data_IF_148812264835
#
_entry.id   IF_148812264835
#
_cell.length_a   1.000
_cell.length_b   1.000
_cell.length_c   1.000
_cell.angle_alpha   90.00
_cell.angle_beta   90.00
_cell.angle_gamma   90.00
#
_symmetry.space_group_name_H-M   'P 1'
#
loop_
_entity.id
_entity.type
_entity.pdbx_description
1 polymer ?
#
# COMPACT_ATOMS: atom_id res chain seq x y z
N UNK A 1 9.34 -20.82 8.76
CA UNK A 1 8.34 -19.42 9.74
C UNK A 1 6.74 -19.59 8.80
N UNK A 2 6.92 -19.44 7.42
CA UNK A 2 5.07 -19.44 7.14
C UNK A 2 4.64 -20.52 7.52
N UNK A 3 4.50 -21.98 7.49
CA UNK A 3 4.45 -22.77 7.88
C UNK A 3 4.07 -23.31 9.19
N UNK A 4 4.74 -22.26 9.99
CA UNK A 4 4.96 -22.52 11.41
C UNK A 4 3.33 -21.84 11.80
N UNK A 5 3.57 -21.09 11.05
CA UNK A 5 2.51 -19.54 11.63
C UNK A 5 1.01 -19.73 10.78
N UNK A 6 1.26 -20.97 10.04
CA UNK A 6 -0.10 -21.31 9.25
C UNK A 6 -0.32 -20.97 8.07
N UNK A 7 0.42 -19.80 7.38
CA UNK A 7 0.66 -19.04 6.56
C UNK A 7 0.81 -19.90 5.10
N UNK A 8 0.91 -20.70 5.02
CA UNK A 8 1.24 -21.87 3.67
C UNK A 8 1.04 -23.41 4.35
N UNK A 9 1.09 -24.02 3.03
CA UNK A 9 0.39 -25.29 3.02
C UNK A 9 1.35 -25.90 2.38
N UNK A 10 1.72 -27.36 2.61
CA UNK A 10 2.51 -28.24 2.04
C UNK A 10 1.62 -29.37 0.84
N UNK A 11 2.22 -29.15 0.14
CA UNK A 11 1.27 -30.46 -0.78
C UNK A 11 0.97 -31.73 -0.65
N UNK A 12 0.02 -32.24 -1.08
CA UNK A 12 -0.58 -33.95 -0.33
C UNK A 12 0.49 -34.91 -0.28
N UNK A 13 1.71 -34.44 -2.02
CA UNK A 13 2.15 -36.01 -2.43
C UNK A 13 3.53 -35.43 -2.62
N UNK A 14 5.57 -35.90 -1.80
CA UNK A 14 6.19 -35.56 -2.33
C UNK A 14 6.76 -35.03 -3.37
N UNK A 15 7.18 -33.79 -3.72
CA UNK A 15 7.65 -33.56 -5.14
C UNK A 15 8.49 -34.50 -5.58
N UNK A 16 8.74 -34.53 -6.78
CA UNK A 16 9.82 -34.74 -7.34
C UNK A 16 11.64 -34.78 -7.24
N UNK A 17 11.64 -33.14 -6.68
CA UNK A 17 12.98 -32.67 -6.50
C UNK A 17 12.97 -32.24 -4.88
N UNK A 18 12.14 -32.89 -3.73
CA UNK A 18 11.91 -32.51 -2.76
C UNK A 18 12.53 -33.73 -1.68
N UNK A 19 13.60 -33.27 -0.99
CA UNK A 19 14.36 -34.49 0.20
C UNK A 19 13.17 -35.05 1.15
N UNK A 20 12.89 -36.01 1.60
CA UNK A 20 11.94 -36.68 2.04
C UNK A 20 11.88 -36.17 3.84
N UNK A 21 13.42 -36.28 3.83
CA UNK A 21 13.31 -35.65 5.22
C UNK A 21 13.01 -33.86 5.68
N UNK A 22 13.17 -33.37 4.71
CA UNK A 22 12.83 -31.74 4.25
C UNK A 22 11.13 -31.75 4.04
N UNK A 23 10.53 -33.40 3.31
CA UNK A 23 9.18 -32.86 3.43
C UNK A 23 8.45 -33.58 4.98
N UNK A 24 9.18 -34.85 5.36
CA UNK A 24 8.85 -34.82 6.70
C UNK A 24 8.65 -33.76 7.53
N UNK A 25 9.52 -32.74 7.85
CA UNK A 25 9.93 -31.32 8.24
C UNK A 25 8.87 -30.46 8.48
N UNK A 26 8.62 -30.14 7.30
CA UNK A 26 7.71 -29.02 6.29
C UNK A 26 6.19 -29.90 6.70
N UNK A 27 5.65 -30.86 6.38
CA UNK A 27 4.60 -31.59 6.85
C UNK A 27 4.03 -31.74 8.51
N UNK A 28 5.19 -31.66 9.47
CA UNK A 28 4.98 -31.13 10.69
C UNK A 28 5.12 -30.27 11.00
N UNK A 29 5.87 -29.16 10.53
CA UNK A 29 4.81 -27.46 11.33
C UNK A 29 4.08 -27.45 10.33
N UNK A 30 3.13 -27.99 9.31
CA UNK A 30 1.89 -27.45 9.02
C UNK A 30 1.10 -28.21 10.03
N UNK A 31 1.07 -29.09 10.66
CA UNK A 31 0.49 -29.99 11.44
C UNK A 31 0.16 -29.51 12.28
N UNK A 32 1.73 -28.50 12.85
CA UNK A 32 1.27 -28.43 14.19
C UNK A 32 0.79 -26.94 13.94
N UNK A 33 0.66 -25.90 13.17
CA UNK A 33 0.13 -24.95 12.57
C UNK A 33 -1.38 -25.18 12.94
N UNK A 34 -1.70 -26.56 11.89
CA UNK A 34 -2.92 -26.81 11.91
C UNK A 34 -3.76 -27.29 13.39
N UNK A 35 -2.93 -28.14 14.00
CA UNK A 35 -3.37 -28.35 15.09
C UNK A 35 -3.93 -27.09 16.47
N UNK A 36 -2.69 -25.94 15.98
CA UNK A 36 -2.97 -24.79 16.79
C UNK A 36 -3.98 -23.75 16.11
N UNK A 37 -4.62 -23.86 15.03
CA UNK A 37 -5.62 -23.16 14.80
C UNK A 37 -5.78 -21.83 14.26
N UNK A 38 -4.01 -21.87 13.51
CA UNK A 38 -3.43 -20.15 12.90
C UNK A 38 -3.57 -20.37 11.76
N UNK A 39 -3.47 -18.77 11.21
CA UNK A 39 -3.27 -18.55 9.75
C UNK A 39 -4.67 -19.14 9.44
N UNK A 40 -4.24 -19.76 8.03
CA UNK A 40 -4.98 -20.28 7.21
C UNK A 40 -5.87 -21.30 7.65
N UNK A 41 -5.31 -22.08 8.86
CA UNK A 41 -6.31 -22.83 9.70
C UNK A 41 -6.99 -22.08 10.64
N UNK A 42 -7.26 -20.88 10.83
CA UNK A 42 -8.01 -20.38 11.91
C UNK A 42 -8.99 -19.98 11.70
N UNK A 43 -10.68 -20.46 12.09
CA UNK A 43 -11.82 -20.51 11.68
C UNK A 43 -12.09 -18.91 11.44
N UNK A 44 -11.50 -17.87 11.62
CA UNK A 44 -11.96 -16.49 11.31
C UNK A 44 -11.16 -16.17 10.09
N UNK A 45 -10.26 -17.54 9.34
CA UNK A 45 -9.18 -16.55 8.23
C UNK A 45 -9.80 -15.66 7.32
N UNK A 46 -11.17 -15.57 6.91
CA UNK A 46 -11.68 -15.40 5.81
C UNK A 46 -12.15 -13.26 6.05
N UNK A 47 -12.02 -13.40 7.65
CA UNK A 47 -12.18 -11.98 8.09
C UNK A 47 -11.17 -11.11 7.01
N UNK A 48 -9.97 -12.13 7.43
CA UNK A 48 -8.63 -10.81 7.29
C UNK A 48 -8.37 -10.87 5.61
N UNK A 49 -9.13 -10.67 4.94
CA UNK A 49 -8.53 -10.53 3.33
C UNK A 49 -9.10 -9.48 3.12
N UNK A 50 -8.15 -8.92 2.74
CA UNK A 50 -8.05 -6.94 2.45
C UNK A 50 -9.26 -7.19 0.51
N UNK A 51 -9.78 -6.58 0.32
CA UNK A 51 -11.12 -5.81 -0.60
C UNK A 51 -10.09 -4.61 -1.60
N UNK A 52 -10.10 -4.54 -2.20
CA UNK A 52 -10.16 -3.49 -3.48
C UNK A 52 -11.33 -3.21 -3.53
N UNK A 53 -12.05 -2.24 -2.74
CA UNK A 53 -13.80 -1.70 -3.11
C UNK A 53 -13.33 -0.53 -3.72
N UNK A 54 -14.33 -0.46 -4.94
CA UNK A 54 -14.40 0.82 -5.85
C UNK A 54 -15.53 1.29 -4.81
N UNK A 55 -15.32 2.37 -3.99
CA UNK A 55 -15.87 3.26 -3.45
C UNK A 55 -16.69 4.64 -4.36
N UNK A 56 -17.57 4.94 -3.75
CA UNK A 56 -18.57 6.08 -4.68
C UNK A 56 -17.57 7.37 -4.16
N UNK A 57 -17.99 8.42 -5.33
CA UNK A 57 -17.35 9.73 -5.06
C UNK A 57 -17.80 10.40 -3.96
N UNK A 58 -18.61 10.21 -3.74
CA UNK A 58 -19.74 10.71 -2.44
C UNK A 58 -18.89 10.07 -0.88
N UNK A 59 -18.85 8.40 -1.25
CA UNK A 59 -17.94 8.01 -0.20
C UNK A 59 -16.73 8.27 -0.09
N UNK A 60 -15.81 8.67 -0.89
CA UNK A 60 -14.73 9.12 -1.24
C UNK A 60 -14.34 10.73 -0.50
N UNK A 61 -15.24 11.25 -1.33
CA UNK A 61 -15.59 12.70 -0.20
C UNK A 61 -15.71 12.85 1.29
N UNK A 62 -16.15 12.03 1.59
CA UNK A 62 -17.02 11.64 2.92
C UNK A 62 -15.41 10.82 3.95
N UNK A 63 -15.10 10.16 3.35
CA UNK A 63 -13.50 9.10 3.84
C UNK A 63 -12.65 10.16 3.96
N UNK A 64 -12.29 11.17 2.84
CA UNK A 64 -11.00 12.35 2.70
C UNK A 64 -11.71 13.31 3.77
N UNK A 65 -12.74 13.87 4.22
CA UNK A 65 -12.75 14.92 4.54
C UNK A 65 -12.89 14.13 6.60
N UNK A 66 -13.23 13.27 6.44
CA UNK A 66 -13.11 12.12 7.96
C UNK A 66 -11.82 12.43 8.28
N UNK A 67 -10.21 12.38 7.67
CA UNK A 67 -9.26 12.02 7.18
C UNK A 67 -8.55 13.41 7.35
N UNK A 68 -9.30 14.34 7.17
CA UNK A 68 -8.29 15.64 6.48
C UNK A 68 -7.63 16.02 8.11
N UNK A 69 -6.42 16.54 7.73
CA UNK A 69 -5.06 16.36 8.67
C UNK A 69 -5.06 15.64 9.70
N UNK A 70 -5.36 14.33 9.48
CA UNK A 70 -4.99 13.18 10.61
C UNK A 70 -3.05 12.76 9.54
N UNK A 71 -2.42 12.62 10.55
CA UNK A 71 -1.44 11.41 10.12
C UNK A 71 -1.44 10.33 10.62
N UNK A 72 -1.46 9.46 10.15
CA UNK A 72 -1.89 7.69 10.07
C UNK A 72 -0.01 6.48 9.31
N UNK A 73 0.22 6.01 9.96
CA UNK A 73 0.67 4.79 9.49
C UNK A 73 -0.14 4.21 8.47
N UNK A 74 0.24 4.03 7.04
CA UNK A 74 -0.05 3.45 6.26
C UNK A 74 0.43 2.63 5.39
N UNK A 75 0.27 0.92 4.88
CA UNK A 75 0.96 0.21 3.80
C UNK A 75 0.68 0.44 2.31
N UNK A 76 1.83 0.93 1.17
CA UNK A 76 1.73 1.08 0.07
C UNK A 76 1.49 -0.49 -0.33
N UNK A 77 0.50 -0.51 -0.98
CA UNK A 77 0.18 -2.17 -1.36
C UNK A 77 0.65 -1.73 -3.34
N UNK A 78 0.44 -0.58 -3.81
CA UNK A 78 0.36 -0.57 -5.17
C UNK A 78 0.83 0.94 -5.73
N UNK A 79 1.97 1.11 -6.33
CA UNK A 79 2.47 2.44 -6.85
C UNK A 79 1.55 2.71 -8.55
N UNK A 80 0.88 3.20 -8.95
CA UNK A 80 0.06 3.34 -9.99
C UNK A 80 0.44 3.99 -11.33
N UNK A 81 1.32 5.22 -10.64
CA UNK A 81 2.11 6.25 -11.23
C UNK A 81 3.13 6.78 -9.99
N UNK A 82 3.93 7.36 -10.09
CA UNK A 82 4.61 8.00 -9.70
C UNK A 82 3.88 8.76 -8.41
N UNK A 83 2.76 9.63 -8.42
CA UNK A 83 2.19 10.18 -8.14
C UNK A 83 0.60 9.48 -7.22
N UNK A 84 0.46 8.65 -7.71
CA UNK A 84 -0.58 7.82 -7.25
C UNK A 84 -0.56 6.58 -6.61
N UNK A 85 -1.14 6.22 -5.36
CA UNK A 85 -0.81 5.11 -4.48
C UNK A 85 -2.19 4.59 -4.49
N UNK A 86 -2.12 2.73 -4.47
CA UNK A 86 -3.10 2.33 -3.77
C UNK A 86 -2.66 1.69 -2.38
N UNK A 87 -3.20 2.03 -1.43
CA UNK A 87 -3.06 1.96 0.29
C UNK A 87 -3.81 1.10 0.56
N UNK A 88 -3.40 0.66 2.07
CA UNK A 88 -4.32 -0.10 2.94
C UNK A 88 -3.93 0.63 4.28
N UNK A 89 -4.56 0.22 5.31
CA UNK A 89 -4.74 0.74 6.71
C UNK A 89 -5.92 0.02 7.81
N UNK A 90 -5.24 -1.60 8.31
CA UNK A 90 -6.87 -1.67 9.51
C UNK A 90 -7.28 -0.90 10.63
N UNK A 91 -6.32 0.07 10.48
CA UNK A 91 -6.46 0.89 11.84
C UNK A 91 -8.27 2.16 11.26
N UNK A 92 -7.60 2.33 10.24
CA UNK A 92 -8.30 3.55 9.47
C UNK A 92 -9.30 3.62 8.32
N UNK A 93 -8.65 2.41 7.04
CA UNK A 93 -9.44 2.11 6.12
C UNK A 93 -10.12 0.51 6.46
N UNK A 94 -9.74 -0.07 7.54
CA UNK A 94 -10.03 -1.41 7.63
C UNK A 94 -9.73 -2.17 6.68
N UNK A 95 -10.47 -3.37 6.17
CA UNK A 95 -10.29 -3.79 5.04
C UNK A 95 -10.05 -3.26 3.26
N UNK A 96 -10.72 -2.03 3.92
CA UNK A 96 -10.79 -1.41 1.95
C UNK A 96 -9.09 -0.90 1.48
N UNK A 97 -9.16 -1.43 0.79
CA UNK A 97 -7.93 -0.43 -0.04
C UNK A 97 -8.41 0.90 -1.04
N UNK A 98 -7.64 1.80 -0.77
CA UNK A 98 -7.92 3.21 -1.12
C UNK A 98 -6.96 3.85 -2.54
N UNK A 99 -7.34 4.47 -3.41
CA UNK A 99 -6.50 5.31 -3.75
C UNK A 99 -6.44 6.50 -3.52
N UNK A 100 -5.31 6.93 -3.18
CA UNK A 100 -4.86 8.39 -3.12
C UNK A 100 -3.66 8.74 -3.45
N UNK A 101 -3.62 9.98 -3.85
CA UNK A 101 -2.99 11.31 -4.84
C UNK A 101 -1.92 12.04 -3.93
N UNK A 102 -0.36 12.23 -4.31
CA UNK A 102 0.50 12.85 -3.07
C UNK A 102 -0.07 14.37 -4.02
N UNK A 103 -0.42 15.51 -2.69
CA UNK A 103 -0.52 16.66 -2.55
C UNK A 103 0.45 17.34 -3.15
N UNK A 104 0.04 18.59 -4.15
CA UNK A 104 1.04 19.58 -4.85
C UNK A 104 1.70 19.41 -5.71
N UNK A 105 1.93 18.08 -6.20
CA UNK A 105 2.55 17.00 -6.99
C UNK A 105 2.07 16.23 -8.32
N UNK A 106 2.14 16.63 -9.53
CA UNK A 106 1.93 15.16 -10.84
C UNK A 106 2.66 14.68 -11.32
N UNK A 107 2.59 13.35 -12.02
CA UNK A 107 3.71 12.77 -12.51
C UNK A 107 3.33 13.51 -14.05
N UNK A 108 5.38 14.15 -14.70
CA UNK A 108 5.37 14.03 -15.65
C UNK A 108 4.31 13.73 -17.11
N UNK A 109 3.70 14.53 -17.92
CA UNK A 109 2.85 13.87 -19.04
C UNK A 109 3.66 13.13 -19.61
N UNK A 110 2.69 12.12 -20.17
CA UNK A 110 3.34 10.58 -20.99
C UNK A 110 4.11 10.70 -22.63
N UNK A 111 4.13 12.13 -22.67
CA UNK A 111 4.92 12.48 -23.63
C UNK A 111 6.87 11.93 -23.53
N UNK A 112 6.88 11.73 -22.23
CA UNK A 112 8.16 11.28 -21.95
C UNK A 112 8.29 9.85 -21.06
N UNK A 113 8.03 9.02 -22.26
CA UNK A 113 7.94 7.46 -21.57
C UNK A 113 8.75 6.95 -20.21
N UNK A 114 10.07 7.38 -20.76
CA UNK A 114 11.42 7.24 -20.11
C UNK A 114 11.11 7.40 -18.94
N UNK A 115 10.73 9.26 -18.28
CA UNK A 115 10.94 9.63 -17.46
C UNK A 115 10.27 9.41 -16.44
N UNK A 116 8.77 9.02 -16.74
CA UNK A 116 7.11 8.45 -16.21
C UNK A 116 7.60 6.79 -15.60
N UNK A 117 8.14 6.33 -16.37
CA UNK A 117 8.66 4.65 -16.02
C UNK A 117 10.05 4.94 -14.83
N UNK A 118 10.73 5.68 -14.74
CA UNK A 118 11.79 6.07 -13.96
C UNK A 118 11.07 6.73 -12.95
N UNK A 119 10.32 8.06 -12.90
CA UNK A 119 9.77 8.37 -11.53
C UNK A 119 8.66 7.01 -10.85
N UNK A 120 8.08 6.54 -11.28
CA UNK A 120 7.28 5.32 -11.01
C UNK A 120 8.36 4.47 -10.44
N UNK A 121 9.40 3.94 -11.12
CA UNK A 121 10.06 3.06 -10.59
C UNK A 121 11.13 3.48 -9.38
N UNK A 122 11.08 4.94 -9.07
CA UNK A 122 11.85 5.73 -7.72
C UNK A 122 10.87 5.51 -6.92
N UNK A 123 9.19 5.79 -7.09
CA UNK A 123 8.46 5.52 -6.15
C UNK A 123 8.03 4.09 -6.06
N UNK A 124 7.90 2.59 -6.70
CA UNK A 124 8.42 1.84 -6.27
C UNK A 124 9.59 1.22 -5.30
N UNK A 125 10.68 1.68 -5.74
CA UNK A 125 12.00 1.32 -4.80
C UNK A 125 11.44 1.66 -3.58
N UNK A 126 11.18 2.64 -3.58
CA UNK A 126 11.10 3.97 -1.74
C UNK A 126 9.78 3.30 -1.09
N UNK A 127 8.94 3.32 -1.79
CA UNK A 127 7.06 2.92 -0.98
C UNK A 127 6.65 1.87 -1.04
N UNK A 128 6.96 1.11 -2.06
CA UNK A 128 6.24 -0.22 -2.23
C UNK A 128 6.32 -1.04 -1.55
N UNK A 129 4.82 -1.61 -0.98
CA UNK A 129 5.46 -2.79 0.25
C UNK A 129 5.79 -2.32 1.86
N UNK A 130 5.34 -0.76 1.75
CA UNK A 130 6.19 -0.45 3.13
C UNK A 130 5.59 -0.12 3.58
N UNK A 131 5.43 0.30 5.00
CA UNK A 131 4.42 1.45 6.15
C UNK A 131 5.01 2.36 5.93
N UNK A 132 4.45 3.60 5.87
CA UNK A 132 4.70 4.86 5.72
C UNK A 132 3.66 6.01 6.38
N UNK A 133 4.77 6.68 6.60
CA UNK A 133 3.82 7.93 7.67
C UNK A 133 3.43 8.86 6.42
N UNK A 134 1.65 9.19 6.55
CA UNK A 134 1.26 9.91 5.77
C UNK A 134 0.22 11.32 6.35
N UNK A 135 0.28 12.65 5.81
CA UNK A 135 -0.71 13.01 6.40
C UNK A 135 -1.74 12.94 5.71
N UNK A 136 -3.35 13.27 5.51
CA UNK A 136 -3.99 13.32 4.71
C UNK A 136 -4.24 14.44 4.47
N UNK A 137 -4.15 15.31 3.69
CA UNK A 137 -4.35 16.99 3.33
C UNK A 137 -6.23 17.37 2.54
N UNK A 138 -6.92 16.19 2.30
CA UNK A 138 -8.31 16.26 2.16
C UNK A 138 -8.70 15.80 0.47
N UNK A 139 -9.35 16.51 -0.38
CA UNK A 139 -9.75 15.45 -0.92
C UNK A 139 -9.91 16.92 -2.14
N UNK A 140 -9.58 16.43 -3.56
CA UNK A 140 -9.46 17.09 -4.84
C UNK A 140 -11.01 17.46 -5.51
N UNK A 141 -11.28 18.60 -6.13
CA UNK A 141 -12.55 18.45 -6.88
C UNK A 141 -13.06 16.92 -7.62
N UNK A 142 -12.36 16.30 -8.12
CA UNK A 142 -12.82 15.18 -8.23
C UNK A 142 -12.98 13.96 -7.59
N UNK A 143 -12.96 14.10 -6.00
CA UNK A 143 -13.34 13.25 -5.26
C UNK A 143 -11.89 12.52 -4.74
N UNK A 144 -10.52 12.70 -5.34
CA UNK A 144 -9.50 12.04 -4.68
C UNK A 144 -9.18 12.43 -3.96
N UNK A 145 -8.71 11.38 -2.71
CA UNK A 145 -8.13 11.61 -1.68
C UNK A 145 -6.58 12.33 -1.96
N UNK A 146 -6.30 13.21 -1.33
CA UNK A 146 -4.76 13.72 -1.30
C UNK A 146 -4.37 13.87 0.04
N UNK A 147 -2.93 13.03 0.04
CA UNK A 147 -2.02 12.69 0.96
C UNK A 147 -0.64 13.33 0.42
N UNK A 148 0.15 13.23 2.15
CA UNK A 148 2.04 13.59 1.98
C UNK A 148 2.45 12.66 2.36
N UNK A 149 3.49 11.91 2.27
CA UNK A 149 4.09 11.15 2.81
C UNK A 149 5.23 11.71 3.22
N UNK A 150 4.88 11.91 4.74
CA UNK A 150 6.18 12.12 5.46
C UNK A 150 6.64 11.54 6.22
N UNK A 151 8.50 11.96 6.67
CA UNK A 151 9.39 11.21 7.07
C UNK A 151 10.35 11.81 8.14
N UNK A 152 10.80 11.94 8.76
CA UNK A 152 11.98 12.68 9.56
C UNK A 152 12.94 13.18 8.67
N UNK A 153 12.94 12.95 7.64
CA UNK A 153 13.96 13.53 6.55
C UNK A 153 12.97 14.76 5.59
N UNK A 154 11.99 15.21 5.24
CA UNK A 154 11.06 15.72 4.85
C UNK A 154 10.16 14.86 4.37
N UNK A 155 9.11 15.48 3.02
CA UNK A 155 8.34 15.11 2.55
C UNK A 155 9.18 13.96 1.33
N UNK A 156 8.46 13.09 0.97
CA UNK A 156 8.93 12.37 -0.32
C UNK A 156 8.43 12.94 -1.59
N UNK A 157 7.48 14.04 -1.33
CA UNK A 157 6.90 14.75 -3.19
C UNK A 157 8.39 15.59 -2.89
N UNK A 158 9.16 16.38 -2.16
CA UNK A 158 10.21 17.03 -2.21
C UNK A 158 11.18 16.09 -2.88
N UNK A 159 11.71 14.76 -2.81
CA UNK A 159 12.39 14.03 -3.23
C UNK A 159 12.19 13.84 -4.35
N UNK A 160 10.86 13.55 -4.90
CA UNK A 160 10.72 13.50 -6.20
C UNK A 160 10.31 15.06 -7.42
N UNK A 161 10.36 16.04 -6.69
CA UNK A 161 10.74 17.19 -7.16
C UNK A 161 12.11 17.33 -7.70
N UNK A 162 13.00 17.50 -6.74
CA UNK A 162 14.59 17.52 -6.52
C UNK A 162 15.50 16.65 -7.81
N UNK A 163 14.76 15.42 -7.84
CA UNK A 163 15.36 15.05 -8.68
C UNK A 163 14.45 14.72 -9.99
N UNK A 164 13.43 15.76 -10.49
CA UNK A 164 13.28 16.08 -11.65
C UNK A 164 12.04 15.43 -12.07
N UNK A 165 11.29 14.05 -11.05
CA UNK A 165 10.63 12.86 -11.47
C UNK A 165 9.15 13.13 -11.24
N UNK A 166 8.39 14.08 -10.78
CA UNK A 166 7.77 15.21 -10.48
C UNK A 166 7.63 16.89 -10.91
N UNK A 167 6.34 17.25 -11.20
CA UNK A 167 6.17 18.68 -11.57
C UNK A 167 5.13 19.11 -10.50
N UNK A 168 5.32 20.10 -10.33
CA UNK A 168 4.16 21.12 -9.15
C UNK A 168 3.11 20.91 -9.22
N UNK A 169 1.60 20.51 -9.12
CA UNK A 169 0.36 20.97 -9.63
C UNK A 169 0.00 21.97 -8.51
N UNK A 170 -0.20 23.15 -9.53
CA UNK A 170 -0.57 24.46 -8.76
C UNK A 170 -2.42 24.12 -8.41
N UNK A 171 -3.14 23.39 -9.02
CA UNK A 171 -4.45 22.86 -8.15
C UNK A 171 -4.95 22.10 -7.04
N UNK A 172 -3.39 21.23 -6.70
CA UNK A 172 -3.98 20.80 -5.11
C UNK A 172 -2.71 21.36 -4.21
N UNK A 173 -1.84 22.48 -4.76
CA UNK A 173 -1.01 23.18 -3.69
C UNK A 173 -0.93 23.60 -2.39
N UNK A 174 -2.57 24.35 -2.75
CA UNK A 174 -3.30 25.05 -1.78
C UNK A 174 -4.02 24.03 -0.73
N UNK A 175 -3.87 22.92 -0.95
CA UNK A 175 -4.14 21.84 0.00
C UNK A 175 -2.90 21.57 1.12
N UNK A 176 -1.13 21.68 0.36
CA UNK A 176 -0.34 21.42 1.04
C UNK A 176 -0.74 22.57 2.59
N UNK A 177 -0.42 21.91 3.98
CA UNK A 177 0.13 22.66 4.93
C UNK A 177 1.36 22.42 4.92
N UNK A 178 2.34 23.20 5.00
CA UNK A 178 3.34 23.38 4.82
C UNK A 178 3.55 23.07 6.88
N UNK A 179 4.44 22.30 7.26
CA UNK A 179 4.92 21.85 8.59
C UNK A 179 6.34 22.56 8.55
#
# INVERSE_FOLDING_TARGET
MLLSAGLATVPDHLPPHMERGLFAQYTKLMNEARSARRGLFAPDAARHVRHLRNLSNEELTKLGHSLSSKEALIRVERVLTATVLIVSSPQILGSTQVAVHMTGITSKEVDVSEVSTLSKMHTERFLLNRNVNVRFDGVDAFSNILISVISTKGSFQEELLSRGLATINSSTISCTTLA
#
